data_IF_197670015832
#
_entry.id   IF_197670015832
#
_cell.length_a   1.000
_cell.length_b   1.000
_cell.length_c   1.000
_cell.angle_alpha   90.00
_cell.angle_beta   90.00
_cell.angle_gamma   90.00
#
_symmetry.space_group_name_H-M   'P 1'
#
loop_
_entity.id
_entity.type
_entity.pdbx_description
1 polymer ?
#
# COMPACT_ATOMS: atom_id res chain seq x y z
N UNK A 1 18.17 6.74 27.45
CA UNK A 1 17.07 7.21 25.98
C UNK A 1 17.37 6.83 24.66
N UNK A 2 15.86 5.75 24.58
CA UNK A 2 16.03 5.04 23.19
C UNK A 2 15.41 6.12 22.38
N UNK A 3 16.07 6.30 21.46
CA UNK A 3 15.27 7.20 19.96
C UNK A 3 14.71 6.30 19.28
N UNK A 4 13.91 6.13 19.64
CA UNK A 4 13.14 4.73 18.39
C UNK A 4 12.54 5.69 16.85
N UNK A 5 13.28 5.36 15.82
CA UNK A 5 12.51 5.62 14.81
C UNK A 5 10.64 6.30 14.42
N UNK A 6 10.80 7.51 14.57
CA UNK A 6 9.55 8.49 14.18
C UNK A 6 8.74 7.63 13.29
N UNK A 7 8.15 6.78 12.78
CA UNK A 7 7.19 6.16 11.77
C UNK A 7 6.32 7.37 11.35
N UNK A 8 6.80 7.58 9.65
CA UNK A 8 5.89 8.64 9.26
C UNK A 8 4.69 8.69 9.44
N UNK A 9 4.17 9.32 10.54
CA UNK A 9 3.00 9.39 10.94
C UNK A 9 2.19 9.78 9.49
N UNK A 10 1.28 9.32 9.23
CA UNK A 10 0.11 9.63 8.10
C UNK A 10 -0.81 10.46 8.71
N UNK A 11 -0.84 11.50 9.18
CA UNK A 11 -1.41 12.14 9.49
C UNK A 11 -3.34 12.05 8.93
N UNK A 12 -3.37 11.76 7.61
CA UNK A 12 -4.91 11.12 7.27
C UNK A 12 -4.93 9.60 8.39
N UNK A 13 -4.85 8.84 9.26
CA UNK A 13 -5.04 8.37 10.19
C UNK A 13 -6.79 8.78 10.87
N UNK A 14 -6.64 10.19 10.84
CA UNK A 14 -7.50 11.15 11.19
C UNK A 14 -9.02 10.80 10.79
N UNK A 15 -9.01 10.83 9.21
CA UNK A 15 -10.47 10.85 8.30
C UNK A 15 -10.62 9.46 8.99
N UNK A 16 -9.54 8.50 8.82
CA UNK A 16 -10.13 6.87 8.46
C UNK A 16 -10.62 6.50 9.92
N UNK A 17 -10.13 6.97 10.85
CA UNK A 17 -10.63 6.93 12.67
C UNK A 17 -12.11 7.59 12.61
N UNK A 18 -12.14 8.99 11.96
CA UNK A 18 -13.55 9.23 11.79
C UNK A 18 -14.76 8.78 11.34
N UNK A 19 -14.13 8.05 10.11
CA UNK A 19 -15.55 6.76 9.44
C UNK A 19 -15.68 5.83 10.36
N UNK A 20 -14.87 5.98 11.63
CA UNK A 20 -15.72 4.76 12.75
C UNK A 20 -15.49 3.59 11.58
N UNK A 21 -14.54 3.05 11.21
CA UNK A 21 -13.70 1.87 10.98
C UNK A 21 -13.29 0.89 12.36
N UNK A 22 -14.38 -0.33 11.81
CA UNK A 22 -13.56 -1.52 12.95
C UNK A 22 -12.50 -2.00 12.15
N UNK A 23 -11.03 -2.62 13.02
CA UNK A 23 -9.96 -2.79 12.51
C UNK A 23 -10.15 -4.37 11.50
N UNK A 24 -11.45 -5.23 11.79
CA UNK A 24 -11.57 -6.65 11.24
C UNK A 24 -12.99 -6.37 10.00
N UNK A 25 -13.25 -5.07 9.80
CA UNK A 25 -14.43 -4.76 8.54
C UNK A 25 -13.45 -4.57 7.13
N UNK A 26 -14.18 -6.00 6.46
CA UNK A 26 -13.66 -5.81 5.26
C UNK A 26 -14.32 -5.42 4.41
N UNK A 27 -15.65 -4.84 4.55
CA UNK A 27 -16.83 -4.32 3.61
C UNK A 27 -17.52 -3.01 5.17
N UNK A 28 -17.28 -1.57 4.30
CA UNK A 28 -18.23 -0.75 4.75
C UNK A 28 -19.30 -0.52 4.21
N UNK A 29 -20.42 -0.06 4.88
CA UNK A 29 -21.73 0.62 3.84
C UNK A 29 -21.30 2.09 3.68
N UNK A 30 -21.48 2.24 2.35
CA UNK A 30 -21.32 3.86 1.67
C UNK A 30 -22.51 4.51 2.13
N UNK A 31 -23.88 4.30 2.75
CA UNK A 31 -24.93 5.63 3.50
C UNK A 31 -23.68 5.63 4.52
N UNK A 32 -23.10 4.97 5.26
CA UNK A 32 -22.66 5.48 6.94
C UNK A 32 -21.50 6.46 6.34
N UNK A 33 -20.59 6.07 5.78
CA UNK A 33 -19.69 7.24 5.02
C UNK A 33 -20.34 8.08 4.91
N UNK A 34 -21.27 8.53 3.69
CA UNK A 34 -22.03 9.28 3.40
C UNK A 34 -22.37 10.65 4.59
N UNK A 35 -23.27 9.52 5.40
CA UNK A 35 -23.64 10.40 6.62
C UNK A 35 -22.37 10.92 7.77
N UNK A 36 -21.70 10.52 8.30
CA UNK A 36 -20.44 10.74 8.73
C UNK A 36 -19.75 12.14 7.83
N UNK A 37 -19.45 12.12 6.54
CA UNK A 37 -19.22 12.83 5.89
C UNK A 37 -19.97 14.38 5.43
N UNK A 38 -21.36 14.02 5.61
CA UNK A 38 -22.85 15.13 5.54
C UNK A 38 -22.34 15.17 3.56
N UNK A 39 -22.33 14.09 2.82
CA UNK A 39 -22.70 14.45 1.86
C UNK A 39 -23.89 13.75 0.80
N UNK A 40 -24.01 13.18 -0.04
CA UNK A 40 -25.80 12.62 -0.82
C UNK A 40 -25.22 11.80 -1.19
N UNK A 41 -25.77 10.63 -0.69
CA UNK A 41 -25.59 9.23 -0.65
C UNK A 41 -25.82 8.44 -2.21
N UNK A 42 -27.12 8.97 -2.47
CA UNK A 42 -27.46 8.22 -4.46
C UNK A 42 -26.28 9.14 -5.29
N UNK A 43 -25.62 10.15 -5.72
CA UNK A 43 -24.65 10.48 -5.87
C UNK A 43 -23.27 9.82 -6.15
N UNK A 44 -22.78 9.44 -4.75
CA UNK A 44 -22.24 8.47 -4.35
C UNK A 44 -22.12 7.02 -4.61
N UNK A 45 -23.32 6.29 -4.27
CA UNK A 45 -23.63 5.27 -4.60
C UNK A 45 -23.17 4.76 -6.47
N UNK A 46 -23.69 5.97 -6.99
CA UNK A 46 -24.41 6.20 -8.39
C UNK A 46 -22.34 5.77 -9.14
N UNK A 47 -21.30 6.75 -8.37
CA UNK A 47 -20.42 7.00 -8.71
C UNK A 47 -19.30 5.72 -8.53
N UNK A 48 -19.82 5.08 -7.33
CA UNK A 48 -19.13 4.00 -7.24
C UNK A 48 -19.43 2.61 -7.96
N UNK A 49 -20.79 2.62 -8.41
CA UNK A 49 -21.37 1.81 -9.78
C UNK A 49 -21.00 2.20 -11.22
N UNK A 50 -20.11 3.08 -11.23
CA UNK A 50 -19.70 3.58 -12.62
C UNK A 50 -18.94 3.42 -13.11
N UNK A 51 -17.68 2.97 -11.66
CA UNK A 51 -16.71 3.16 -11.79
C UNK A 51 -16.38 1.71 -11.55
N UNK A 52 -15.39 0.93 -12.89
CA UNK A 52 -15.30 -0.41 -13.09
C UNK A 52 -14.77 -1.09 -12.00
N UNK A 53 -13.62 -0.49 -11.23
CA UNK A 53 -12.41 -0.45 -10.23
C UNK A 53 -13.44 -0.57 -9.06
N UNK A 54 -14.34 0.50 -8.84
CA UNK A 54 -15.03 0.60 -7.43
C UNK A 54 -16.27 -0.33 -7.32
N UNK A 55 -16.86 -0.74 -8.36
CA UNK A 55 -17.89 -1.72 -8.49
C UNK A 55 -17.19 -2.75 -8.57
N UNK A 56 -16.29 -3.47 -9.07
CA UNK A 56 -15.67 -4.30 -8.95
C UNK A 56 -15.52 -5.28 -7.52
N UNK A 57 -15.37 -4.46 -6.63
CA UNK A 57 -15.04 -4.46 -4.79
C UNK A 57 -16.23 -3.89 -4.42
N UNK A 58 -17.31 -3.44 -4.88
CA UNK A 58 -18.74 -3.03 -4.14
C UNK A 58 -19.85 -4.45 -4.15
N UNK A 59 -20.81 -4.63 -3.25
CA UNK A 59 -21.44 -5.79 -2.90
C UNK A 59 -22.67 -5.05 -2.00
N UNK A 60 -24.29 -5.40 -2.97
CA UNK A 60 -24.90 -5.34 -1.65
C UNK A 60 -25.26 -6.20 -0.52
N UNK A 61 -25.15 -6.03 0.51
CA UNK A 61 -25.11 -6.55 1.83
C UNK A 61 -26.16 -6.38 2.60
N UNK A 62 -26.66 -7.70 3.66
CA UNK A 62 -27.38 -7.13 4.77
C UNK A 62 -26.28 -6.43 6.04
N UNK A 63 -26.88 -5.44 6.25
CA UNK A 63 -26.60 -4.36 7.69
C UNK A 63 -27.65 -3.75 8.35
N UNK A 64 -26.91 -4.16 9.66
CA UNK A 64 -28.00 -4.02 10.78
C UNK A 64 -27.80 -1.91 10.61
N UNK A 65 -29.06 -1.63 10.64
CA UNK A 65 -29.06 -0.11 10.92
C UNK A 65 -30.15 -0.24 12.07
N UNK A 66 -29.80 1.20 12.32
CA UNK A 66 -31.47 1.52 13.84
C UNK A 66 -32.23 1.22 13.45
N UNK A 67 -33.02 0.71 11.91
CA UNK A 67 -34.06 0.94 12.00
C UNK A 67 -34.63 -0.71 11.51
N UNK A 68 -33.57 -1.89 12.07
CA UNK A 68 -33.39 -2.63 11.63
C UNK A 68 -32.12 -3.63 10.41
N UNK A 69 -32.63 -4.85 10.18
CA UNK A 69 -31.45 -5.67 9.08
C UNK A 69 -31.86 -4.84 7.46
N UNK A 70 -31.08 -4.23 6.87
CA UNK A 70 -31.43 -3.01 5.54
C UNK A 70 -30.44 -3.79 4.56
N UNK A 71 -30.46 -3.87 3.22
CA UNK A 71 -29.62 -3.97 2.29
C UNK A 71 -29.05 -2.54 1.71
N UNK A 72 -27.43 -2.79 1.88
CA UNK A 72 -26.60 -1.27 1.93
C UNK A 72 -25.62 -2.06 0.30
N UNK A 73 -25.54 -0.94 0.00
CA UNK A 73 -24.54 -0.86 -0.74
C UNK A 73 -23.04 -0.72 0.05
N UNK A 74 -22.41 -1.79 -0.19
CA UNK A 74 -21.38 -1.76 0.39
C UNK A 74 -19.51 -2.07 -0.44
N UNK A 75 -18.92 -1.24 0.31
CA UNK A 75 -17.28 -1.06 -0.32
C UNK A 75 -16.61 -1.66 0.58
N UNK A 76 -15.53 -2.52 -0.31
CA UNK A 76 -14.20 -3.50 0.11
C UNK A 76 -13.86 -1.78 0.70
N UNK A 77 -13.24 -2.04 1.79
CA UNK A 77 -11.71 -1.74 3.01
C UNK A 77 -10.52 -0.97 1.92
N UNK A 78 -10.25 -1.64 1.62
CA UNK A 78 -9.19 -1.78 0.63
C UNK A 78 -9.07 -0.59 -0.67
N UNK A 79 -10.54 -0.36 -1.13
CA UNK A 79 -10.81 0.52 -2.19
C UNK A 79 -11.71 2.10 -1.39
N UNK A 80 -11.35 2.31 0.18
CA UNK A 80 -12.19 3.20 0.59
C UNK A 80 -11.20 4.97 0.20
N UNK A 81 -9.45 4.68 0.03
CA UNK A 81 -8.95 5.34 0.05
C UNK A 81 -9.09 5.91 -1.63
N UNK A 82 -9.28 4.85 -2.64
CA UNK A 82 -9.23 5.20 -3.74
C UNK A 82 -11.11 5.98 -3.82
N UNK A 83 -11.81 5.84 -3.36
CA UNK A 83 -12.96 6.36 -3.11
C UNK A 83 -13.04 7.68 -2.55
N UNK A 84 -12.05 7.71 -1.34
CA UNK A 84 -11.88 9.31 -0.44
C UNK A 84 -11.35 10.58 -1.98
N UNK A 85 -10.27 9.58 -2.29
CA UNK A 85 -9.37 10.28 -3.39
C UNK A 85 -10.58 11.32 -4.25
N UNK A 86 -11.67 10.78 -4.85
CA UNK A 86 -12.35 10.98 -5.72
C UNK A 86 -13.35 12.24 -5.13
N UNK A 87 -13.56 11.98 -3.50
CA UNK A 87 -15.01 12.86 -3.21
C UNK A 87 -14.52 14.34 -3.42
N UNK A 88 -16.11 14.99 -3.73
CA UNK A 88 -15.60 16.93 -3.91
C UNK A 88 -15.76 17.14 -2.14
N UNK A 89 -14.17 17.58 -1.87
CA UNK A 89 -14.22 18.35 -1.07
C UNK A 89 -15.27 19.74 -0.14
N UNK A 90 -15.43 20.38 -1.29
CA UNK A 90 -16.55 21.24 -0.82
C UNK A 90 -18.01 21.36 -0.62
N UNK A 91 -18.29 20.06 -1.07
CA UNK A 91 -19.21 19.28 -0.41
C UNK A 91 -19.49 18.65 0.79
N UNK A 92 -18.50 18.16 1.26
CA UNK A 92 -18.30 17.96 2.96
C UNK A 92 -18.98 18.40 3.83
N UNK A 93 -19.22 18.58 4.76
CA UNK A 93 -19.44 18.75 5.89
C UNK A 93 -18.05 19.95 6.14
N UNK A 94 -17.80 21.50 6.72
CA UNK A 94 -16.94 22.09 6.87
C UNK A 94 -16.27 21.79 7.73
N UNK A 95 -16.69 21.07 8.79
CA UNK A 95 -15.42 20.69 10.16
C UNK A 95 -14.87 19.47 9.97
N UNK A 96 -15.19 18.55 8.29
CA UNK A 96 -14.34 17.39 8.02
C UNK A 96 -13.68 18.05 6.37
N UNK A 97 -13.95 18.80 6.14
CA UNK A 97 -12.94 19.36 4.73
C UNK A 97 -11.34 19.02 4.81
N UNK A 98 -11.24 20.37 6.18
CA UNK A 98 -9.74 20.22 6.15
C UNK A 98 -8.96 18.67 6.03
N UNK A 99 -9.50 18.26 7.05
CA UNK A 99 -9.07 16.52 7.00
C UNK A 99 -9.32 15.48 5.70
N UNK A 100 -10.41 15.88 4.84
CA UNK A 100 -10.49 14.81 3.45
C UNK A 100 -9.70 15.85 2.89
N UNK A 101 -9.03 17.01 2.88
CA UNK A 101 -8.43 18.09 2.16
C UNK A 101 -6.81 17.37 2.53
N UNK A 102 -6.71 17.15 3.24
CA UNK A 102 -5.48 16.54 3.58
C UNK A 102 -4.77 15.23 3.53
N UNK A 103 -5.55 14.19 3.69
CA UNK A 103 -6.11 12.95 3.23
C UNK A 103 -5.50 12.82 1.54
N UNK A 104 -6.56 13.74 1.04
CA UNK A 104 -6.37 13.37 -0.45
C UNK A 104 -4.78 14.18 -1.01
N UNK A 105 -4.43 14.93 -0.12
CA UNK A 105 -2.98 15.86 -0.64
C UNK A 105 -1.74 14.47 -0.10
N UNK A 106 -1.81 13.82 0.77
CA UNK A 106 -1.22 12.41 1.70
C UNK A 106 -1.10 11.96 0.61
N UNK A 107 -2.32 11.15 0.16
CA UNK A 107 -2.70 10.30 -0.33
C UNK A 107 -1.62 10.30 -1.87
N UNK A 108 -1.64 11.49 -2.63
CA UNK A 108 -1.52 11.76 -3.75
C UNK A 108 0.14 11.75 -3.48
N UNK A 109 0.50 12.49 -2.78
CA UNK A 109 1.98 12.21 -2.57
C UNK A 109 2.69 10.66 -2.30
N UNK A 110 1.94 9.60 -1.19
CA UNK A 110 1.97 8.46 -1.02
C UNK A 110 2.15 8.05 -2.42
N UNK A 111 1.50 7.75 -3.50
CA UNK A 111 1.13 7.17 -4.63
C UNK A 111 2.02 7.99 -5.57
N UNK A 112 2.14 9.19 -5.97
CA UNK A 112 3.78 9.97 -6.02
C UNK A 112 4.63 9.00 -5.97
N UNK A 113 4.96 8.91 -4.73
CA UNK A 113 6.67 8.67 -4.23
C UNK A 113 6.13 6.96 -4.50
N UNK A 114 5.36 6.59 -4.04
CA UNK A 114 5.20 4.72 -4.79
C UNK A 114 5.68 4.30 -5.82
N UNK A 115 5.20 4.84 -7.21
CA UNK A 115 5.87 5.26 -8.72
C UNK A 115 6.98 5.95 -9.08
N UNK A 116 8.10 6.40 -7.81
CA UNK A 116 8.54 7.05 -7.91
C UNK A 116 9.70 7.08 -6.57
N UNK A 117 10.41 5.61 -6.56
CA UNK A 117 10.92 5.05 -4.98
C UNK A 117 12.11 6.45 -5.29
N UNK A 118 12.77 7.02 -6.33
CA UNK A 118 13.92 8.28 -6.29
C UNK A 118 13.36 9.58 -6.78
N UNK A 119 12.10 9.85 -7.32
CA UNK A 119 11.27 11.23 -8.16
C UNK A 119 10.64 11.73 -6.84
N UNK A 120 11.51 13.06 -6.69
CA UNK A 120 10.71 14.32 -6.52
C UNK A 120 9.91 14.60 -7.11
N UNK A 121 8.23 15.10 -6.42
CA UNK A 121 7.45 15.52 -7.37
C UNK A 121 7.42 17.03 -7.36
N UNK A 122 6.88 17.42 -8.50
CA UNK A 122 7.12 19.03 -9.06
C UNK A 122 6.52 20.30 -7.52
N UNK A 123 5.83 19.06 -6.74
CA UNK A 123 4.74 20.19 -5.73
C UNK A 123 5.66 19.86 -4.20
N UNK A 124 6.98 18.94 -4.42
CA UNK A 124 7.63 19.15 -3.22
C UNK A 124 8.82 20.10 -3.18
N UNK A 125 7.91 21.22 -2.38
CA UNK A 125 8.51 22.62 -2.05
C UNK A 125 9.92 23.04 -1.76
N UNK A 126 10.48 21.55 -0.95
CA UNK A 126 11.74 21.73 -0.16
C UNK A 126 12.62 20.98 -0.83
N UNK A 127 12.73 20.54 -2.34
CA UNK A 127 13.78 19.71 -2.85
C UNK A 127 14.50 20.64 -4.50
N UNK A 128 15.49 20.50 -4.33
CA UNK A 128 16.52 21.03 -5.60
C UNK A 128 16.02 20.26 -6.92
N UNK A 129 16.07 21.33 -7.61
CA UNK A 129 16.07 20.69 -9.10
C UNK A 129 16.87 20.08 -9.12
N UNK A 130 16.89 18.57 -10.26
CA UNK A 130 17.91 17.35 -10.27
C UNK A 130 19.34 18.53 -10.97
N UNK A 131 18.97 19.67 -11.17
CA UNK A 131 20.40 20.37 -11.81
C UNK A 131 21.20 21.21 -10.70
N UNK A 132 20.28 21.47 -9.80
CA UNK A 132 20.87 22.46 -8.48
C UNK A 132 21.29 20.82 -7.42
N UNK A 133 21.19 20.23 -7.53
CA UNK A 133 21.51 19.27 -6.17
C UNK A 133 23.15 19.29 -6.27
N UNK A 134 23.22 19.45 -5.35
CA UNK A 134 24.98 19.32 -4.53
C UNK A 134 25.30 18.13 -5.04
N UNK A 135 26.51 17.48 -5.17
CA UNK A 135 27.76 16.32 -4.89
C UNK A 135 27.14 15.23 -3.79
N UNK A 136 26.48 16.31 -2.63
CA UNK A 136 26.34 15.27 -1.68
C UNK A 136 24.80 14.72 -2.16
N UNK A 137 24.07 15.46 -2.16
CA UNK A 137 22.74 14.98 -2.60
C UNK A 137 22.58 13.89 -3.56
N UNK A 138 23.68 14.51 -4.54
CA UNK A 138 23.35 13.39 -5.65
C UNK A 138 24.11 11.85 -5.28
N UNK A 139 25.35 11.87 -4.45
CA UNK A 139 25.12 10.86 -3.52
C UNK A 139 24.36 10.37 -3.18
N UNK A 140 23.49 10.81 -2.11
CA UNK A 140 22.48 10.11 -1.58
C UNK A 140 21.91 9.44 -2.02
N UNK A 141 21.35 10.33 -3.77
CA UNK A 141 20.30 9.75 -4.72
C UNK A 141 20.72 8.07 -5.16
N UNK A 142 22.05 8.11 -5.56
CA UNK A 142 22.86 7.17 -6.01
C UNK A 142 22.98 6.30 -5.20
N UNK A 143 23.28 6.13 -4.09
CA UNK A 143 23.14 5.27 -3.13
C UNK A 143 21.67 4.18 -2.55
N UNK A 144 20.45 5.32 -2.68
CA UNK A 144 19.42 4.92 -2.57
C UNK A 144 18.77 4.01 -3.95
N UNK A 145 19.54 4.88 -5.00
CA UNK A 145 19.19 3.81 -6.05
C UNK A 145 19.71 2.25 -6.19
N UNK A 146 20.77 2.22 -5.71
CA UNK A 146 21.39 1.21 -5.45
C UNK A 146 20.90 0.22 -4.49
N UNK A 147 20.31 0.60 -3.36
CA UNK A 147 19.66 -0.37 -2.25
C UNK A 147 18.60 -0.78 -3.20
N UNK A 148 17.52 0.14 -3.88
CA UNK A 148 16.19 -0.39 -4.45
C UNK A 148 16.71 -1.49 -5.84
N UNK A 149 17.67 -1.28 -5.85
CA UNK A 149 18.44 -2.59 -7.30
C UNK A 149 18.52 -3.26 -6.85
N UNK A 150 19.25 -3.56 -5.29
CA UNK A 150 19.84 -5.39 -4.92
C UNK A 150 19.03 -6.00 -4.73
N UNK A 151 17.21 -5.36 -4.64
CA UNK A 151 16.32 -6.49 -3.93
C UNK A 151 16.08 -7.07 -4.71
N UNK A 152 15.81 -6.89 -6.14
CA UNK A 152 15.46 -7.65 -7.23
C UNK A 152 16.95 -8.52 -7.83
N UNK A 153 18.09 -8.08 -7.77
CA UNK A 153 19.30 -8.70 -7.73
C UNK A 153 19.56 -10.06 -7.03
N UNK A 154 18.98 -9.62 -5.60
CA UNK A 154 19.10 -10.67 -4.43
C UNK A 154 18.00 -12.01 -4.74
N UNK A 155 16.91 -11.70 -5.09
CA UNK A 155 15.82 -12.67 -5.10
C UNK A 155 16.00 -13.89 -6.54
N UNK A 156 16.67 -12.95 -7.97
CA UNK A 156 17.49 -13.95 -8.96
C UNK A 156 18.29 -14.89 -8.38
N UNK A 157 19.27 -14.42 -7.33
CA UNK A 157 20.49 -14.60 -6.76
C UNK A 157 19.82 -16.29 -6.42
N UNK A 158 18.53 -16.15 -5.08
CA UNK A 158 18.22 -17.34 -4.61
C UNK A 158 17.56 -18.27 -5.62
N UNK A 159 17.17 -17.53 -6.60
CA UNK A 159 15.95 -18.44 -7.45
C UNK A 159 17.34 -19.29 -8.16
N UNK A 160 18.65 -18.82 -8.32
CA UNK A 160 19.49 -19.69 -9.23
C UNK A 160 20.48 -20.53 -8.74
N UNK A 161 20.31 -20.28 -6.90
CA UNK A 161 20.92 -21.45 -5.93
C UNK A 161 20.01 -21.89 -5.58
N UNK A 162 19.05 -22.16 -5.42
CA UNK A 162 17.72 -22.95 -5.37
C UNK A 162 17.63 -24.12 -6.88
N UNK A 163 17.87 -23.10 -7.97
CA UNK A 163 18.01 -23.99 -9.24
C UNK A 163 19.00 -24.79 -9.72
N UNK A 164 19.99 -24.79 -8.59
CA UNK A 164 21.22 -25.80 -8.76
C UNK A 164 20.91 -27.01 -8.71
N UNK A 165 20.92 -28.19 -9.15
CA UNK A 165 20.80 -29.42 -8.84
C UNK A 165 21.60 -30.53 -7.59
N UNK A 166 21.14 -30.42 -6.53
CA UNK A 166 21.67 -31.13 -5.53
C UNK A 166 22.96 -32.16 -6.05
N UNK A 167 24.35 -32.01 -5.98
CA UNK A 167 25.22 -32.98 -6.52
C UNK A 167 24.76 -34.37 -5.60
N UNK A 168 24.74 -34.86 -6.75
CA UNK A 168 24.41 -36.37 -7.35
C UNK A 168 25.51 -36.87 -6.33
N UNK A 169 24.93 -37.66 -5.40
CA UNK A 169 25.68 -38.45 -4.33
C UNK A 169 26.25 -39.92 -5.24
N UNK A 170 27.60 -39.40 -5.67
CA UNK A 170 27.77 -41.09 -6.92
C UNK A 170 27.52 -42.37 -5.97
N UNK A 171 26.50 -43.37 -6.68
CA UNK A 171 26.33 -44.25 -5.93
C UNK A 171 27.55 -45.39 -6.31
N UNK A 172 28.68 -44.85 -6.56
CA UNK A 172 29.32 -46.28 -7.17
C UNK A 172 30.87 -45.67 -6.57
N UNK A 173 31.14 -46.46 -4.98
CA UNK A 173 32.72 -46.88 -4.89
C UNK A 173 32.93 -47.56 -3.76
N UNK A 174 32.86 -49.21 -4.46
CA UNK A 174 32.82 -50.74 -4.36
C UNK A 174 34.41 -50.74 -4.00
N UNK A 175 34.84 -51.43 -2.72
CA UNK A 175 36.06 -52.23 -1.94
C UNK A 175 36.84 -51.36 -1.60
N UNK A 176 36.77 -51.95 -0.62
CA UNK A 176 37.87 -52.07 0.37
C UNK A 176 38.10 -52.76 1.72
N UNK A 177 37.87 -54.01 1.67
CA UNK A 177 37.83 -55.52 2.41
C UNK A 177 38.27 -56.44 2.19
N UNK A 178 39.66 -56.86 3.16
CA UNK A 178 40.27 -57.98 3.87
C UNK A 178 41.55 -58.29 2.82
N UNK A 179 42.57 -57.94 3.79
CA UNK A 179 44.02 -59.46 3.52
C UNK A 179 44.17 -60.07 2.32
N UNK A 180 45.69 -60.28 2.04
CA UNK A 180 47.22 -59.93 3.32
C UNK A 180 47.85 -60.83 2.28
N UNK A 181 49.20 -61.20 2.68
CA UNK A 181 50.39 -60.73 1.45
C UNK A 181 51.09 -61.57 1.26
N UNK A 182 52.19 -61.74 0.11
CA UNK A 182 53.49 -62.86 0.50
C UNK A 182 53.92 -62.98 -1.10
N UNK A 183 55.59 -62.62 -1.14
CA UNK A 183 56.38 -63.11 -1.78
C UNK A 183 56.63 -62.43 -2.95
#
# INVERSE_FOLDING_TARGET
MTNQPSWVTFYGEDIIAVLELEPNETYVPIAGLCQVLGIERAAEERRVRESPILAAGAKVLEVEGDDGLGRALCLRVDLLPLWLTGVNSAAVAERLRPRLELFQREAASVLWQSFRPQGFGPEDELVPQRHQQTPAEQAYVGALTQATLARPQMLIGRQLEDAAPYPDEDPTGARGGGEHPGA
#
